data_IF_807621694355
#
_entry.id   IF_807621694355
#
_cell.length_a   1.000
_cell.length_b   1.000
_cell.length_c   1.000
_cell.angle_alpha   90.00
_cell.angle_beta   90.00
_cell.angle_gamma   90.00
#
_symmetry.space_group_name_H-M   'P 1'
#
loop_
_entity.id
_entity.type
_entity.pdbx_description
1 polymer ?
#
# COMPACT_ATOMS: atom_id res chain seq x y z
N UNK A 1 -0.30 -36.41 -11.25
CA UNK A 1 1.22 -36.71 -11.97
C UNK A 1 1.61 -35.61 -10.96
N UNK A 2 2.77 -36.40 -9.64
CA UNK A 2 3.49 -35.40 -8.78
C UNK A 2 4.45 -35.04 -9.56
N UNK A 3 4.89 -33.51 -9.54
CA UNK A 3 5.91 -32.96 -9.96
C UNK A 3 7.18 -33.50 -9.99
N UNK A 4 7.80 -33.80 -10.23
CA UNK A 4 9.24 -34.20 -10.41
C UNK A 4 10.09 -32.19 -9.91
N UNK A 5 10.37 -32.71 -8.45
CA UNK A 5 11.34 -31.30 -8.09
C UNK A 5 12.21 -31.31 -9.25
N UNK A 6 12.38 -30.30 -9.78
CA UNK A 6 13.24 -29.86 -10.59
C UNK A 6 14.31 -29.00 -9.40
N UNK A 7 15.65 -29.63 -9.35
CA UNK A 7 16.32 -28.37 -8.48
C UNK A 7 16.74 -27.35 -8.79
N UNK A 8 16.32 -26.00 -8.12
CA UNK A 8 16.30 -24.64 -9.05
C UNK A 8 17.28 -24.57 -9.66
N UNK A 9 17.77 -24.06 -10.41
CA UNK A 9 18.85 -23.38 -11.33
C UNK A 9 19.61 -22.65 -10.69
N UNK A 10 18.99 -21.90 -9.87
CA UNK A 10 19.70 -20.84 -8.99
C UNK A 10 20.51 -20.68 -8.02
N UNK A 11 20.50 -22.08 -7.36
CA UNK A 11 21.98 -22.17 -6.27
C UNK A 11 22.91 -22.07 -6.77
N UNK A 12 23.20 -22.45 -8.08
CA UNK A 12 24.81 -22.69 -8.26
C UNK A 12 25.58 -21.61 -7.73
N UNK A 13 25.19 -20.55 -6.95
CA UNK A 13 26.26 -19.76 -6.74
C UNK A 13 25.85 -18.67 -5.61
N UNK A 14 25.21 -19.50 -5.01
CA UNK A 14 24.57 -18.22 -3.61
C UNK A 14 26.09 -18.83 -2.21
N UNK A 15 26.61 -17.60 -2.03
CA UNK A 15 27.06 -17.30 -0.93
C UNK A 15 27.03 -17.39 0.87
N UNK A 16 25.94 -18.73 0.84
CA UNK A 16 25.45 -18.61 1.91
C UNK A 16 26.13 -19.03 3.44
N UNK A 17 26.95 -20.24 2.93
CA UNK A 17 28.12 -20.24 4.14
C UNK A 17 28.77 -19.42 4.24
N UNK A 18 29.68 -18.69 3.27
CA UNK A 18 30.44 -17.48 3.78
C UNK A 18 30.23 -16.43 4.38
N UNK A 19 29.03 -15.93 3.84
CA UNK A 19 28.01 -14.73 4.30
C UNK A 19 27.46 -15.09 5.50
N UNK A 20 27.59 -16.32 6.15
CA UNK A 20 26.67 -16.31 7.78
C UNK A 20 28.28 -16.44 8.57
N UNK A 21 29.20 -17.31 8.00
CA UNK A 21 30.40 -16.81 9.01
C UNK A 21 31.02 -15.45 8.99
N UNK A 22 31.23 -14.62 8.20
CA UNK A 22 31.29 -13.32 7.97
C UNK A 22 30.39 -12.16 8.65
N UNK A 23 29.45 -12.73 8.91
CA UNK A 23 28.25 -12.30 9.24
C UNK A 23 28.73 -12.59 11.05
N UNK A 24 28.69 -14.24 11.72
CA UNK A 24 28.86 -14.21 12.58
C UNK A 24 30.09 -13.16 13.18
N UNK A 25 31.56 -13.45 12.68
CA UNK A 25 32.62 -12.53 12.69
C UNK A 25 32.59 -11.06 13.01
N UNK A 26 31.43 -10.58 12.62
CA UNK A 26 31.07 -9.26 12.60
C UNK A 26 30.11 -8.78 13.81
N UNK A 27 28.93 -9.32 13.78
CA UNK A 27 28.41 -9.21 15.24
C UNK A 27 29.86 -9.63 16.29
N UNK A 28 30.38 -10.73 16.22
CA UNK A 28 31.75 -10.78 17.99
C UNK A 28 32.46 -9.58 17.54
N UNK A 29 32.55 -8.84 16.91
CA UNK A 29 33.73 -7.62 16.54
C UNK A 29 35.29 -7.94 16.27
N UNK A 30 35.27 -9.78 15.49
CA UNK A 30 36.53 -10.07 15.29
C UNK A 30 36.78 -9.20 14.22
N UNK A 31 38.42 -9.52 14.02
CA UNK A 31 38.57 -9.18 13.15
C UNK A 31 39.29 -10.23 11.69
N UNK A 32 38.77 -9.96 10.73
CA UNK A 32 39.60 -11.12 9.78
C UNK A 32 40.83 -12.09 9.75
N UNK A 33 41.87 -10.87 10.58
CA UNK A 33 43.17 -11.95 10.81
C UNK A 33 42.79 -12.51 12.47
N UNK A 34 42.51 -11.97 13.02
CA UNK A 34 41.97 -12.79 14.31
C UNK A 34 41.45 -14.32 13.80
N UNK A 35 40.67 -14.03 13.43
CA UNK A 35 39.60 -15.71 13.10
C UNK A 35 40.78 -16.68 12.18
N UNK A 36 41.15 -15.75 11.30
CA UNK A 36 42.00 -16.72 10.20
C UNK A 36 43.38 -17.25 11.22
N UNK A 37 44.27 -16.65 12.03
CA UNK A 37 45.00 -16.92 12.96
C UNK A 37 44.62 -18.08 13.88
N UNK A 38 43.54 -17.93 14.54
CA UNK A 38 42.61 -19.03 15.10
C UNK A 38 42.69 -20.71 14.81
N UNK A 39 42.03 -20.49 13.39
CA UNK A 39 42.05 -21.40 12.77
C UNK A 39 43.00 -21.81 11.40
N UNK A 40 44.36 -21.06 11.90
CA UNK A 40 45.57 -21.60 11.17
C UNK A 40 45.68 -21.27 9.81
N UNK A 41 44.22 -20.60 9.12
CA UNK A 41 44.09 -19.95 7.63
C UNK A 41 44.77 -19.13 7.39
N UNK A 42 44.91 -18.81 6.18
CA UNK A 42 45.89 -17.83 5.41
C UNK A 42 44.55 -16.46 5.34
N UNK A 43 44.47 -14.87 5.65
CA UNK A 43 43.62 -14.23 5.91
C UNK A 43 43.50 -13.77 4.85
N UNK A 44 43.50 -14.00 3.58
CA UNK A 44 43.09 -13.82 2.09
C UNK A 44 42.19 -14.61 1.46
N UNK A 45 42.64 -15.95 2.20
CA UNK A 45 42.07 -17.39 2.06
C UNK A 45 40.39 -17.21 2.51
N UNK A 46 40.38 -17.04 3.92
CA UNK A 46 39.29 -16.54 5.00
C UNK A 46 38.42 -15.78 4.23
N UNK A 47 39.32 -14.64 3.90
CA UNK A 47 38.53 -13.48 3.04
C UNK A 47 37.88 -14.03 1.62
N UNK A 48 38.62 -14.94 0.77
CA UNK A 48 37.64 -15.11 -0.39
C UNK A 48 36.56 -16.05 -0.05
N UNK A 49 36.69 -17.21 1.06
CA UNK A 49 36.13 -17.72 1.93
C UNK A 49 34.59 -17.13 1.91
N UNK A 50 34.37 -15.88 2.86
CA UNK A 50 33.67 -15.14 3.44
C UNK A 50 32.78 -14.55 2.21
N UNK A 51 33.53 -14.31 1.02
CA UNK A 51 32.76 -13.52 -0.15
C UNK A 51 32.45 -14.20 -0.96
N UNK A 52 32.45 -15.43 -0.71
CA UNK A 52 32.07 -16.56 -2.23
C UNK A 52 32.94 -16.88 -2.85
N UNK A 53 34.08 -16.17 -3.08
CA UNK A 53 35.23 -16.35 -4.39
C UNK A 53 36.03 -18.23 -4.10
N UNK A 54 35.86 -18.26 -3.27
CA UNK A 54 35.91 -19.85 -3.44
C UNK A 54 35.29 -20.79 -2.38
N UNK A 55 35.11 -22.08 -2.75
CA UNK A 55 34.40 -23.06 -1.71
C UNK A 55 35.38 -23.57 -1.18
N UNK A 56 34.88 -24.13 0.47
CA UNK A 56 35.31 -24.13 1.29
C UNK A 56 35.66 -25.67 1.50
N UNK A 57 36.78 -25.76 1.83
CA UNK A 57 37.65 -26.68 1.78
C UNK A 57 37.29 -27.82 2.99
N UNK A 58 37.34 -29.45 2.74
CA UNK A 58 36.55 -30.35 3.77
C UNK A 58 37.05 -29.88 5.15
N UNK A 59 36.92 -29.88 6.24
CA UNK A 59 36.65 -29.86 7.79
C UNK A 59 37.04 -28.37 7.63
N UNK A 60 36.82 -27.41 6.83
CA UNK A 60 37.12 -26.00 7.16
C UNK A 60 35.81 -25.45 8.04
N UNK A 61 34.29 -25.88 7.13
CA UNK A 61 33.24 -25.57 7.93
C UNK A 61 33.25 -25.95 9.71
N UNK A 62 34.05 -26.89 9.83
CA UNK A 62 34.22 -27.85 11.29
C UNK A 62 34.63 -27.24 12.14
N UNK A 63 35.88 -26.72 11.41
CA UNK A 63 36.68 -25.73 12.30
C UNK A 63 36.70 -24.40 12.64
N UNK A 64 35.86 -23.45 12.03
CA UNK A 64 34.85 -22.35 11.97
C UNK A 64 33.84 -23.10 12.92
N UNK A 65 33.08 -24.17 12.89
CA UNK A 65 32.09 -24.59 13.89
C UNK A 65 32.70 -24.50 15.68
N UNK A 66 34.04 -25.34 15.30
CA UNK A 66 34.38 -25.32 16.92
C UNK A 66 35.36 -23.96 17.49
N UNK A 67 35.42 -22.92 16.29
CA UNK A 67 35.58 -21.40 16.60
C UNK A 67 34.89 -21.00 17.49
N UNK A 68 33.96 -21.07 16.78
CA UNK A 68 32.62 -20.08 16.99
C UNK A 68 31.65 -20.07 18.04
N UNK A 69 32.13 -22.06 18.42
CA UNK A 69 30.95 -22.67 19.44
C UNK A 69 29.26 -22.80 18.42
N UNK A 70 29.60 -22.81 17.25
CA UNK A 70 28.03 -22.82 16.47
C UNK A 70 28.21 -24.79 16.10
N UNK A 71 26.49 -24.97 15.61
CA UNK A 71 26.23 -26.46 15.26
C UNK A 71 25.71 -25.94 13.60
N UNK A 72 26.56 -24.84 12.55
CA UNK A 72 26.20 -24.96 11.04
C UNK A 72 26.26 -25.84 10.14
N UNK A 73 24.73 -26.20 9.59
CA UNK A 73 24.73 -27.21 8.88
C UNK A 73 24.68 -26.17 7.52
N UNK A 74 25.85 -26.68 6.42
CA UNK A 74 25.51 -26.18 5.21
C UNK A 74 24.96 -26.97 4.01
N UNK A 75 24.14 -28.04 4.83
CA UNK A 75 23.40 -28.35 3.49
C UNK A 75 22.25 -27.73 2.99
N UNK A 76 21.86 -27.85 1.48
CA UNK A 76 21.43 -26.92 1.03
C UNK A 76 19.57 -27.13 0.95
N UNK A 77 19.70 -28.40 1.88
CA UNK A 77 17.95 -28.86 2.63
C UNK A 77 17.23 -28.02 3.43
N UNK A 78 17.77 -26.80 3.88
CA UNK A 78 17.05 -26.16 4.84
C UNK A 78 16.58 -25.08 3.71
N UNK A 79 17.11 -24.53 3.15
CA UNK A 79 16.84 -23.16 2.00
C UNK A 79 16.07 -24.30 1.04
N UNK A 80 16.18 -25.09 0.59
CA UNK A 80 15.06 -25.44 -0.06
C UNK A 80 13.85 -25.74 0.93
N UNK A 81 13.96 -25.98 1.32
CA UNK A 81 12.43 -26.47 2.33
C UNK A 81 12.12 -24.98 2.95
N UNK A 82 12.46 -23.81 3.55
CA UNK A 82 12.10 -22.63 2.82
C UNK A 82 11.36 -21.85 1.75
N UNK A 83 12.26 -22.49 0.75
CA UNK A 83 11.81 -21.89 -0.52
C UNK A 83 10.79 -22.38 -0.91
N UNK A 84 10.48 -23.76 -0.72
CA UNK A 84 9.53 -24.43 -0.96
C UNK A 84 7.87 -23.96 -0.23
N UNK A 85 8.22 -23.14 0.81
CA UNK A 85 7.13 -22.37 1.79
C UNK A 85 6.80 -21.27 1.28
N UNK A 86 7.67 -20.27 0.36
CA UNK A 86 7.38 -19.14 0.40
C UNK A 86 6.35 -18.73 -0.86
N UNK A 87 6.03 -19.82 -1.74
CA UNK A 87 5.33 -19.91 -2.99
C UNK A 87 3.90 -20.33 -2.25
N UNK A 88 3.83 -20.92 -1.03
CA UNK A 88 2.59 -20.90 -0.47
C UNK A 88 2.44 -19.55 0.58
N UNK A 89 3.03 -19.19 1.01
CA UNK A 89 2.96 -17.86 1.59
C UNK A 89 2.42 -16.96 1.03
N UNK A 90 2.87 -16.52 -0.22
CA UNK A 90 2.34 -15.34 -1.52
C UNK A 90 1.32 -15.84 -2.01
N UNK A 91 0.77 -17.32 -1.97
CA UNK A 91 -0.01 -17.25 -2.58
C UNK A 91 -1.46 -17.03 -1.58
N UNK A 92 -0.83 -17.45 -0.12
CA UNK A 92 -2.20 -17.24 0.70
C UNK A 92 -2.15 -15.70 0.62
N UNK A 93 -1.21 -14.51 0.68
CA UNK A 93 -1.14 -13.08 0.53
C UNK A 93 -2.17 -12.58 -0.21
N UNK A 94 -1.70 -13.38 -1.59
CA UNK A 94 -2.81 -13.03 -2.91
C UNK A 94 -3.92 -13.52 -2.55
N UNK A 95 -4.25 -14.42 -1.84
CA UNK A 95 -6.03 -14.83 -1.54
C UNK A 95 -6.38 -14.35 -0.77
N UNK A 96 -5.79 -12.97 -0.33
CA UNK A 96 -6.41 -12.50 1.16
C UNK A 96 -6.85 -13.50 2.50
N UNK A 97 -5.42 -14.61 2.38
CA UNK A 97 -5.88 -15.73 3.75
C UNK A 97 -4.97 -15.24 4.47
N UNK A 98 -5.35 -14.26 5.69
CA UNK A 98 -4.10 -14.16 6.66
C UNK A 98 -4.19 -15.05 7.71
N UNK A 99 -5.14 -15.66 7.61
CA UNK A 99 -5.21 -16.52 8.61
C UNK A 99 -4.20 -18.03 8.25
N UNK A 100 -3.89 -18.65 6.63
CA UNK A 100 -2.98 -18.74 6.34
C UNK A 100 -2.00 -18.80 6.48
N UNK A 101 -1.69 -17.38 5.97
CA UNK A 101 -0.24 -16.94 5.87
C UNK A 101 0.76 -17.00 7.36
N UNK A 102 -0.38 -16.42 8.08
CA UNK A 102 0.57 -16.58 9.51
C UNK A 102 0.63 -17.63 10.11
N UNK A 103 -0.07 -18.92 9.92
CA UNK A 103 0.08 -19.99 10.31
C UNK A 103 1.53 -20.91 9.62
N UNK A 104 1.62 -20.25 8.48
CA UNK A 104 2.73 -20.68 8.01
C UNK A 104 4.20 -20.22 8.17
N UNK A 105 4.01 -18.67 8.34
CA UNK A 105 4.88 -18.16 9.39
C UNK A 105 4.98 -18.37 10.71
N UNK A 106 4.44 -18.92 11.33
CA UNK A 106 4.91 -19.21 12.71
C UNK A 106 5.43 -20.96 12.53
N UNK A 107 4.89 -21.26 11.76
CA UNK A 107 5.58 -22.91 11.54
C UNK A 107 7.20 -22.56 11.11
N UNK A 108 7.25 -21.92 10.19
CA UNK A 108 8.72 -21.55 10.17
C UNK A 108 9.23 -20.94 11.35
N UNK A 109 9.01 -19.99 11.92
CA UNK A 109 9.64 -19.50 13.46
C UNK A 109 9.70 -20.34 14.79
N UNK A 110 8.55 -21.56 14.49
CA UNK A 110 8.45 -22.30 15.52
C UNK A 110 10.28 -23.37 15.25
N UNK A 111 10.80 -23.53 14.03
CA UNK A 111 12.00 -24.18 13.77
C UNK A 111 13.20 -23.31 13.73
N UNK A 112 13.17 -22.14 15.03
CA UNK A 112 14.51 -21.00 14.64
C UNK A 112 15.44 -21.71 14.59
N UNK A 113 15.71 -22.78 15.80
CA UNK A 113 16.77 -23.18 16.15
C UNK A 113 18.28 -23.94 15.04
N UNK A 114 17.28 -24.48 14.53
CA UNK A 114 17.31 -25.34 13.24
C UNK A 114 17.61 -24.18 11.89
N UNK A 115 17.28 -22.98 11.63
CA UNK A 115 17.31 -22.14 10.26
C UNK A 115 18.40 -21.24 10.87
N UNK A 116 18.41 -20.66 11.93
CA UNK A 116 19.49 -19.94 11.82
C UNK A 116 20.80 -20.79 12.10
N UNK A 117 21.16 -22.10 12.91
CA UNK A 117 21.90 -22.71 12.20
C UNK A 117 22.24 -23.30 10.90
N UNK A 118 22.03 -22.75 9.84
CA UNK A 118 21.86 -23.53 8.62
C UNK A 118 21.66 -22.64 7.57
N UNK A 119 22.64 -23.01 6.27
CA UNK A 119 21.69 -22.79 4.83
C UNK A 119 20.96 -21.69 4.93
N UNK A 120 19.72 -22.37 5.39
CA UNK A 120 18.46 -21.43 5.64
C UNK A 120 18.59 -20.30 6.27
N UNK A 121 20.15 -19.47 6.94
CA UNK A 121 19.41 -18.04 7.68
C UNK A 121 19.13 -17.05 6.98
N UNK A 122 19.67 -16.59 6.26
CA UNK A 122 19.28 -14.99 5.80
C UNK A 122 17.75 -15.61 4.74
N UNK A 123 17.64 -16.65 4.35
CA UNK A 123 15.97 -16.82 3.78
C UNK A 123 14.60 -16.80 4.99
N UNK A 124 15.36 -17.60 6.08
CA UNK A 124 14.48 -17.37 7.30
C UNK A 124 14.32 -15.81 8.13
N UNK A 125 16.07 -15.50 8.13
CA UNK A 125 15.74 -13.97 8.57
C UNK A 125 14.67 -12.93 7.77
N UNK A 126 14.59 -13.10 6.66
CA UNK A 126 13.55 -12.96 5.49
C UNK A 126 12.32 -12.82 5.92
N UNK A 127 11.85 -14.00 5.99
CA UNK A 127 10.31 -14.33 6.67
C UNK A 127 10.35 -14.01 8.11
N UNK A 128 11.11 -14.00 9.08
CA UNK A 128 11.22 -13.61 9.98
C UNK A 128 10.42 -12.01 9.92
N UNK A 129 11.13 -11.24 9.41
CA UNK A 129 11.01 -9.66 8.77
C UNK A 129 9.84 -9.84 8.06
N UNK A 130 9.22 -10.47 7.00
CA UNK A 130 8.03 -10.04 7.23
C UNK A 130 7.01 -10.42 8.12
N UNK A 131 6.87 -11.64 8.64
CA UNK A 131 6.35 -11.76 9.75
C UNK A 131 6.19 -10.75 10.77
N UNK A 132 7.00 -10.11 11.35
CA UNK A 132 7.27 -8.91 12.08
C UNK A 132 6.51 -7.68 11.86
N UNK A 133 6.66 -7.27 10.55
CA UNK A 133 6.04 -6.21 9.47
C UNK A 133 4.68 -6.60 9.90
N UNK A 134 4.14 -7.68 9.50
CA UNK A 134 2.21 -8.25 8.91
C UNK A 134 1.94 -8.45 10.59
N UNK A 135 2.37 -9.37 11.14
CA UNK A 135 1.83 -9.26 12.71
C UNK A 135 2.06 -9.09 14.30
N UNK A 136 3.65 -8.80 13.96
CA UNK A 136 4.53 -8.58 15.29
C UNK A 136 4.58 -6.92 15.53
N UNK A 137 4.63 -5.56 14.53
CA UNK A 137 4.54 -4.61 14.71
C UNK A 137 5.64 -3.75 15.02
N UNK A 138 6.64 -4.14 16.28
CA UNK A 138 7.55 -3.70 17.03
C UNK A 138 8.94 -3.53 15.67
N UNK A 139 9.15 -2.05 16.19
CA UNK A 139 9.79 -1.24 14.92
C UNK A 139 11.20 -1.36 15.04
N UNK A 140 11.80 -2.01 16.65
CA UNK A 140 12.76 -1.97 16.99
C UNK A 140 13.60 -3.37 15.99
N UNK A 141 12.72 -4.68 16.55
CA UNK A 141 13.00 -5.65 15.69
C UNK A 141 12.76 -5.86 14.30
N UNK A 142 12.18 -4.93 13.66
CA UNK A 142 11.82 -4.47 12.25
C UNK A 142 13.17 -4.25 11.68
N UNK A 143 13.97 -2.90 12.06
CA UNK A 143 14.92 -2.41 12.03
C UNK A 143 16.16 -3.26 11.93
N UNK A 144 16.36 -4.09 13.56
CA UNK A 144 17.26 -5.42 13.14
C UNK A 144 17.18 -6.03 12.56
N UNK A 145 16.23 -7.03 11.89
CA UNK A 145 16.01 -7.67 10.93
C UNK A 145 16.33 -7.12 9.64
N UNK A 146 16.02 -5.93 9.18
CA UNK A 146 16.17 -5.35 8.23
C UNK A 146 17.63 -4.89 8.17
N UNK A 147 18.58 -4.74 8.43
CA UNK A 147 19.82 -4.31 8.97
C UNK A 147 20.76 -5.38 9.07
N UNK A 148 20.03 -6.62 9.51
CA UNK A 148 21.02 -8.21 8.88
C UNK A 148 20.80 -8.39 7.32
N UNK A 149 19.52 -8.32 6.70
CA UNK A 149 19.75 -8.08 5.48
C UNK A 149 20.41 -7.63 4.33
N UNK A 150 19.95 -6.54 4.94
CA UNK A 150 20.54 -5.65 3.97
C UNK A 150 22.55 -5.09 4.23
N UNK A 151 22.90 -5.92 5.46
CA UNK A 151 24.48 -5.79 5.51
C UNK A 151 24.95 -7.35 5.14
N UNK A 152 23.99 -7.64 4.61
CA UNK A 152 24.41 -9.54 3.35
C UNK A 152 23.59 -9.77 2.20
N UNK A 153 23.40 -8.73 2.10
CA UNK A 153 22.68 -8.38 0.19
C UNK A 153 23.67 -9.72 -0.70
N UNK A 154 24.59 -9.66 -0.29
CA UNK A 154 25.51 -10.99 -1.53
C UNK A 154 25.51 -12.44 -1.61
N UNK A 155 24.78 -12.56 -0.24
CA UNK A 155 24.63 -13.72 0.13
C UNK A 155 22.81 -14.03 -0.20
N UNK A 156 22.22 -13.34 -0.99
CA UNK A 156 20.67 -13.01 -1.23
C UNK A 156 20.73 -13.48 -3.13
N UNK A 157 19.89 -14.21 -3.44
CA UNK A 157 19.83 -14.63 -5.30
C UNK A 157 18.38 -13.51 -5.80
N UNK A 158 18.46 -13.26 -6.56
CA UNK A 158 17.24 -12.66 -7.11
C UNK A 158 16.07 -12.54 -6.81
N UNK A 159 15.88 -14.31 -6.80
CA UNK A 159 14.58 -14.10 -6.09
C UNK A 159 14.39 -13.89 -4.98
N UNK A 160 14.83 -13.90 -3.65
CA UNK A 160 15.00 -13.02 -2.22
C UNK A 160 15.09 -11.75 -2.41
N UNK A 161 16.04 -11.40 -3.40
CA UNK A 161 16.40 -9.85 -3.37
C UNK A 161 14.64 -9.30 -3.58
N UNK A 162 13.88 -9.79 -5.21
CA UNK A 162 12.77 -9.63 -5.17
C UNK A 162 11.43 -9.37 -4.03
N UNK A 163 12.25 -10.82 -3.32
CA UNK A 163 11.22 -10.48 -2.29
C UNK A 163 10.94 -9.73 -1.05
N UNK A 164 12.28 -9.75 -0.57
CA UNK A 164 12.63 -8.47 0.16
C UNK A 164 12.07 -7.32 -0.01
N UNK A 165 12.15 -6.60 -1.39
CA UNK A 165 12.05 -5.50 -1.92
C UNK A 165 10.30 -5.34 -1.80
N UNK A 166 9.60 -6.92 -2.07
CA UNK A 166 8.24 -6.80 -1.78
C UNK A 166 8.03 -6.14 -0.31
N UNK A 167 8.55 -6.70 0.75
CA UNK A 167 8.49 -7.17 1.87
C UNK A 167 8.50 -5.28 2.56
N UNK A 168 9.89 -4.97 2.32
CA UNK A 168 9.85 -3.46 2.16
C UNK A 168 8.85 -2.61 1.65
N UNK A 169 8.11 -2.92 0.36
CA UNK A 169 7.13 -2.10 -0.32
C UNK A 169 5.82 -2.25 0.36
N UNK A 170 5.46 -3.45 1.15
CA UNK A 170 4.21 -3.36 2.19
C UNK A 170 4.81 -2.91 3.25
N UNK A 171 6.07 -2.61 4.07
CA UNK A 171 6.48 -1.85 4.93
C UNK A 171 5.94 -0.53 4.85
N UNK A 172 6.60 -0.15 3.64
CA UNK A 172 6.65 1.47 3.64
C UNK A 172 5.16 1.78 2.84
N UNK A 173 4.27 0.80 3.06
CA UNK A 173 2.64 1.38 2.43
C UNK A 173 2.30 1.84 3.54
N UNK A 174 2.41 1.27 4.83
CA UNK A 174 1.31 1.46 5.89
C UNK A 174 1.38 2.54 6.57
N UNK A 175 2.53 3.65 6.16
CA UNK A 175 2.31 4.94 6.21
C UNK A 175 2.09 5.50 4.65
N UNK A 176 0.97 6.60 4.49
CA UNK A 176 0.47 7.35 3.72
C UNK A 176 1.53 7.96 2.77
N UNK A 177 2.00 8.81 3.55
CA UNK A 177 3.51 10.00 3.89
C UNK A 177 4.64 8.97 2.89
N UNK A 178 4.95 7.82 2.86
CA UNK A 178 5.84 7.23 2.73
C UNK A 178 5.58 6.03 1.55
N UNK A 179 4.46 6.47 0.70
CA UNK A 179 3.99 5.99 -0.17
C UNK A 179 5.03 5.46 -1.47
N UNK A 180 5.88 7.12 -1.59
CA UNK A 180 6.58 7.37 -2.77
C UNK A 180 8.22 6.20 -2.46
N UNK A 181 7.97 5.82 -1.07
CA UNK A 181 9.48 4.54 -1.12
C UNK A 181 8.62 3.64 -1.42
N UNK A 182 7.41 3.43 -1.27
CA UNK A 182 6.76 2.15 -1.56
C UNK A 182 7.11 1.91 -2.56
N UNK A 183 6.12 2.85 -3.08
CA UNK A 183 6.60 2.68 -4.79
C UNK A 183 7.88 2.27 -5.14
N UNK A 184 8.95 2.81 -4.73
CA UNK A 184 10.23 2.61 -5.30
C UNK A 184 10.40 0.75 -5.00
N UNK A 185 10.20 0.74 -4.04
CA UNK A 185 10.69 -0.84 -3.90
C UNK A 185 9.37 -1.85 -4.36
N UNK A 186 8.10 -1.60 -4.52
CA UNK A 186 7.79 -1.85 -5.82
C UNK A 186 8.06 -2.65 -6.99
N UNK A 187 8.46 -1.63 -7.60
CA UNK A 187 9.03 -1.42 -9.30
C UNK A 187 10.34 -2.12 -8.69
N UNK A 188 11.37 -1.71 -7.61
CA UNK A 188 12.69 -2.90 -8.02
C UNK A 188 11.69 -4.20 -7.86
N UNK A 189 10.87 -4.62 -7.20
CA UNK A 189 10.46 -6.00 -6.69
C UNK A 189 10.14 -6.51 -8.41
N UNK A 190 8.90 -5.93 -9.13
CA UNK A 190 9.04 -6.22 -9.96
C UNK A 190 9.84 -6.02 -11.88
N UNK A 191 11.29 -5.21 -11.61
CA UNK A 191 11.87 -5.53 -12.46
C UNK A 191 12.59 -6.86 -12.37
N UNK A 192 12.75 -7.51 -10.88
CA UNK A 192 13.26 -8.87 -10.73
C UNK A 192 12.54 -9.70 -10.27
N UNK A 193 11.13 -9.76 -10.51
CA UNK A 193 10.18 -10.83 -10.31
C UNK A 193 9.78 -11.70 -11.80
N UNK A 194 10.28 -11.41 -12.80
CA UNK A 194 9.53 -12.17 -13.72
C UNK A 194 8.71 -13.54 -13.50
N UNK A 195 9.84 -14.47 -13.00
CA UNK A 195 9.92 -15.60 -12.66
C UNK A 195 8.71 -16.14 -11.45
N UNK A 196 8.07 -15.10 -10.39
CA UNK A 196 7.52 -15.48 -9.20
C UNK A 196 6.10 -14.46 -9.69
N UNK A 197 5.05 -15.22 -10.17
CA UNK A 197 3.80 -14.52 -10.47
C UNK A 197 2.92 -13.78 -9.41
N UNK A 198 3.10 -14.72 -8.40
CA UNK A 198 2.18 -14.24 -6.94
C UNK A 198 2.70 -12.76 -6.74
N UNK A 199 3.94 -12.72 -6.21
CA UNK A 199 4.71 -11.72 -6.29
C UNK A 199 4.46 -10.56 -7.27
N UNK A 200 4.77 -10.80 -8.56
CA UNK A 200 4.02 -9.59 -9.32
C UNK A 200 2.96 -9.30 -9.25
N UNK A 201 1.69 -10.07 -9.38
CA UNK A 201 0.34 -10.07 -8.95
C UNK A 201 0.53 -9.17 -7.35
N UNK A 202 0.71 -9.52 -6.38
CA UNK A 202 0.99 -8.52 -5.21
C UNK A 202 1.17 -7.14 -5.54
N UNK A 203 2.77 -6.63 -5.95
CA UNK A 203 3.20 -5.52 -6.53
C UNK A 203 2.32 -4.91 -7.57
N UNK A 204 2.15 -5.39 -8.80
CA UNK A 204 1.14 -4.68 -9.31
C UNK A 204 -0.43 -4.17 -8.32
N UNK A 205 -1.05 -5.28 -7.85
CA UNK A 205 -2.48 -5.18 -7.18
C UNK A 205 -1.50 -3.61 -5.97
N UNK A 206 -0.77 -3.63 -5.49
CA UNK A 206 -0.47 -2.86 -4.57
C UNK A 206 -0.27 -1.54 -4.93
N UNK A 207 0.68 -1.35 -6.22
CA UNK A 207 1.02 -0.44 -7.04
C UNK A 207 -0.71 0.80 -7.63
N UNK A 208 -2.16 -0.09 -7.58
CA UNK A 208 -3.06 0.39 -8.26
C UNK A 208 -3.21 1.35 -6.89
N UNK A 209 -3.08 0.58 -5.54
CA UNK A 209 -3.89 1.74 -4.31
C UNK A 209 -2.94 2.72 -3.64
N UNK A 210 -1.54 2.63 -4.19
CA UNK A 210 -0.74 3.93 -4.20
C UNK A 210 -0.75 4.93 -5.76
N UNK A 211 -1.35 4.65 -6.62
CA UNK A 211 -1.65 5.79 -7.45
C UNK A 211 -2.62 6.51 -7.36
N UNK A 212 -3.94 5.51 -6.63
CA UNK A 212 -4.69 5.95 -6.63
C UNK A 212 -4.91 6.68 -5.72
N UNK A 213 -4.41 6.80 -4.27
CA UNK A 213 -4.29 7.20 -2.90
C UNK A 213 -3.26 8.77 -3.27
N UNK A 214 -2.25 8.69 -4.58
CA UNK A 214 -1.87 9.64 -4.75
C UNK A 214 -2.17 10.44 -5.60
N UNK A 215 -3.20 10.02 -6.32
CA UNK A 215 -4.33 10.91 -7.25
C UNK A 215 -3.45 10.96 -8.65
N UNK A 216 -3.14 9.77 -8.82
CA UNK A 216 -2.40 9.56 -9.85
C UNK A 216 -3.56 8.37 -11.45
N UNK A 217 -4.52 8.98 -10.94
CA UNK A 217 -5.70 7.99 -11.29
C UNK A 217 -5.23 7.06 -12.73
N UNK A 218 -5.03 7.98 -13.87
CA UNK A 218 -4.60 7.60 -15.27
C UNK A 218 -3.17 6.02 -14.72
N UNK A 219 -2.34 6.25 -14.09
CA UNK A 219 -1.64 5.35 -13.95
C UNK A 219 -1.79 3.90 -12.97
N UNK A 220 -2.49 4.52 -11.98
CA UNK A 220 -3.83 3.54 -11.55
C UNK A 220 -4.44 2.42 -12.07
N UNK A 221 -5.47 2.89 -13.53
CA UNK A 221 -5.83 2.26 -14.22
C UNK A 221 -5.04 1.59 -15.38
N UNK A 222 -4.24 2.14 -15.39
CA UNK A 222 -2.83 1.14 -16.24
C UNK A 222 -2.70 -0.10 -15.57
N UNK A 223 -2.37 0.17 -14.31
CA UNK A 223 -2.16 -1.22 -13.52
C UNK A 223 -3.27 -1.95 -12.93
N UNK A 224 -4.61 -1.71 -13.05
CA UNK A 224 -5.84 -2.52 -13.38
C UNK A 224 -5.57 -3.35 -14.42
N UNK A 225 -5.28 -2.90 -15.24
CA UNK A 225 -5.11 -3.83 -17.00
C UNK A 225 -4.63 -4.73 -16.51
N UNK A 226 -2.88 -4.49 -16.11
CA UNK A 226 -1.91 -5.47 -15.79
C UNK A 226 -2.07 -6.36 -14.95
N UNK A 227 -2.42 -6.18 -13.68
CA UNK A 227 -3.08 -6.76 -12.60
C UNK A 227 -4.45 -7.49 -13.27
N UNK A 228 -4.68 -7.34 -13.40
CA UNK A 228 -6.08 -8.23 -14.23
C UNK A 228 -5.76 -9.36 -15.03
N UNK A 229 -4.53 -8.95 -15.86
CA UNK A 229 -4.22 -9.93 -16.60
C UNK A 229 -3.54 -11.19 -16.00
N UNK A 230 -2.78 -10.83 -14.65
CA UNK A 230 -2.20 -11.57 -13.76
C UNK A 230 -3.49 -12.17 -13.56
N UNK A 231 -3.95 -11.92 -12.62
CA UNK A 231 -4.83 -12.33 -11.23
C UNK A 231 -5.66 -12.99 -12.13
N UNK A 232 -6.42 -13.21 -13.69
CA UNK A 232 -6.78 -14.22 -14.08
C UNK A 232 -5.88 -15.45 -14.60
N UNK A 233 -4.93 -15.12 -14.93
CA UNK A 233 -3.91 -16.68 -14.82
C UNK A 233 -3.72 -17.15 -13.67
N UNK A 234 -4.12 -16.37 -12.48
CA UNK A 234 -3.91 -17.27 -11.14
C UNK A 234 -5.28 -17.58 -10.85
N UNK A 235 -6.44 -17.41 -11.52
CA UNK A 235 -7.74 -18.17 -11.34
C UNK A 235 -8.02 -17.63 -9.95
N UNK A 236 -7.68 -16.18 -9.46
CA UNK A 236 -8.38 -15.39 -8.35
C UNK A 236 -9.25 -14.40 -8.63
N UNK A 237 -10.29 -14.96 -8.26
CA UNK A 237 -12.05 -14.20 -9.10
C UNK A 237 -12.17 -13.08 -8.07
N UNK A 238 -11.59 -13.32 -6.81
CA UNK A 238 -11.89 -12.15 -5.34
C UNK A 238 -11.24 -10.88 -6.01
N UNK A 239 -9.92 -11.25 -6.13
CA UNK A 239 -8.76 -10.41 -6.21
C UNK A 239 -9.30 -9.48 -7.50
N UNK A 240 -9.70 -10.37 -8.40
CA UNK A 240 -10.49 -9.57 -9.82
C UNK A 240 -11.60 -8.66 -9.83
N UNK A 241 -12.29 -9.02 -8.74
CA UNK A 241 -13.34 -7.79 -8.47
C UNK A 241 -13.08 -6.64 -7.87
N UNK A 242 -11.82 -7.25 -6.56
CA UNK A 242 -11.39 -5.60 -6.07
C UNK A 242 -10.85 -5.13 -7.27
N UNK A 243 -10.23 -5.15 -8.50
CA UNK A 243 -9.46 -4.77 -9.91
C UNK A 243 -10.32 -4.43 -10.52
N UNK A 244 -11.48 -4.62 -10.15
CA UNK A 244 -12.27 -4.08 -11.06
C UNK A 244 -13.08 -3.14 -10.60
N UNK A 245 -13.54 -3.19 -9.21
CA UNK A 245 -13.73 -1.62 -8.59
C UNK A 245 -13.08 -0.22 -8.48
N UNK A 246 -11.67 -1.00 -8.38
CA UNK A 246 -10.44 -0.15 -8.63
C UNK A 246 -10.62 0.74 -9.85
N UNK A 247 -10.65 -0.04 -10.40
CA UNK A 247 -10.64 0.75 -12.16
C UNK A 247 -12.42 1.53 -11.94
N UNK A 248 -13.52 0.98 -11.79
CA UNK A 248 -14.25 2.23 -11.36
C UNK A 248 -13.94 3.32 -11.03
N UNK A 249 -13.37 3.58 -9.86
CA UNK A 249 -13.00 4.27 -9.17
C UNK A 249 -11.93 5.57 -9.61
N UNK A 250 -10.95 4.99 -10.40
CA UNK A 250 -10.57 5.78 -11.85
C UNK A 250 -10.98 6.15 -12.23
N UNK A 251 -11.73 5.79 -13.50
CA UNK A 251 -12.92 6.54 -14.17
C UNK A 251 -13.39 7.34 -13.27
N UNK A 252 -13.87 7.38 -12.23
CA UNK A 252 -14.85 8.56 -11.08
C UNK A 252 -13.71 10.00 -11.00
N UNK A 253 -12.63 9.26 -11.05
CA UNK A 253 -11.54 10.41 -10.88
C UNK A 253 -11.16 11.08 -12.14
N UNK A 254 -10.74 10.29 -13.16
CA UNK A 254 -10.92 10.81 -14.40
C UNK A 254 -11.83 11.47 -15.06
N UNK A 255 -13.33 11.96 -14.64
CA UNK A 255 -14.23 12.35 -14.99
C UNK A 255 -14.48 11.55 -15.67
N UNK A 256 -14.98 10.30 -15.95
CA UNK A 256 -15.43 9.31 -17.10
C UNK A 256 -16.50 8.56 -16.51
N UNK A 257 -17.58 9.33 -15.79
CA UNK A 257 -18.65 9.08 -14.59
C UNK A 257 -19.61 8.45 -15.39
N UNK A 258 -19.77 7.92 -16.88
CA UNK A 258 -21.25 7.51 -17.30
C UNK A 258 -20.63 6.07 -16.86
N UNK A 259 -19.31 5.81 -17.71
CA UNK A 259 -18.65 4.50 -17.73
C UNK A 259 -17.93 4.30 -16.69
N UNK A 260 -18.05 4.95 -15.29
CA UNK A 260 -17.77 4.39 -13.82
C UNK A 260 -19.07 3.61 -13.54
N UNK A 261 -20.33 4.82 -13.66
CA UNK A 261 -21.80 4.06 -13.39
C UNK A 261 -22.02 2.99 -14.05
N UNK A 262 -21.79 3.12 -14.95
CA UNK A 262 -22.05 1.78 -16.22
C UNK A 262 -21.36 0.20 -15.94
N UNK A 263 -20.42 0.37 -15.08
CA UNK A 263 -19.30 -0.75 -14.64
C UNK A 263 -19.47 -1.09 -13.53
N UNK A 264 -19.60 0.21 -11.98
CA UNK A 264 -20.35 -0.27 -11.15
C UNK A 264 -21.30 -1.06 -11.23
N UNK A 265 -22.31 -0.73 -11.85
CA UNK A 265 -23.56 -0.80 -11.64
C UNK A 265 -24.00 -2.77 -12.91
N UNK A 266 -22.78 -2.94 -13.49
CA UNK A 266 -22.78 -4.51 -13.74
C UNK A 266 -21.82 -5.31 -13.08
N UNK A 267 -20.97 -4.50 -12.26
CA UNK A 267 -20.41 -5.49 -10.37
C UNK A 267 -21.67 -5.54 -9.54
N UNK A 268 -22.15 -4.35 -9.10
CA UNK A 268 -23.38 -4.84 -8.43
C UNK A 268 -24.52 -5.87 -9.01
N UNK A 269 -24.60 -5.86 -9.98
CA UNK A 269 -25.75 -6.68 -10.42
C UNK A 269 -25.64 -8.47 -10.52
N UNK A 270 -23.89 -8.29 -10.47
CA UNK A 270 -23.20 -9.95 -10.21
C UNK A 270 -22.62 -10.26 -9.06
N UNK A 271 -22.61 -9.52 -7.63
CA UNK A 271 -22.61 -9.61 -6.40
C UNK A 271 -23.79 -10.71 -6.03
N UNK A 272 -22.68 -11.42 -5.30
CA UNK A 272 -23.89 -12.57 -4.05
C UNK A 272 -24.62 -11.42 -3.21
N UNK A 273 -25.93 -11.32 -3.20
CA UNK A 273 -26.31 -10.33 -2.26
C UNK A 273 -26.17 -10.50 -1.01
N UNK A 274 -26.02 -12.11 -0.63
CA UNK A 274 -25.42 -12.22 0.44
C UNK A 274 -23.65 -11.30 1.32
N UNK A 275 -23.36 -10.64 0.11
CA UNK A 275 -22.29 -9.70 0.72
C UNK A 275 -22.30 -8.43 1.36
N UNK A 276 -23.18 -8.20 2.09
CA UNK A 276 -23.63 -6.90 2.25
C UNK A 276 -22.26 -6.11 2.43
N UNK A 277 -21.44 -6.71 2.99
CA UNK A 277 -20.04 -5.31 2.75
C UNK A 277 -19.67 -4.13 1.48
N UNK A 278 -19.75 -5.68 0.63
CA UNK A 278 -19.14 -4.89 -1.05
C UNK A 278 -20.11 -4.13 -1.44
N UNK A 279 -21.40 -4.43 -1.16
CA UNK A 279 -22.99 -3.88 -1.87
C UNK A 279 -22.58 -2.62 -1.18
N UNK A 280 -22.61 -2.42 0.11
CA UNK A 280 -22.73 -0.63 0.90
C UNK A 280 -21.36 0.16 0.08
N UNK A 281 -20.48 -0.19 0.17
CA UNK A 281 -19.47 0.13 -0.56
C UNK A 281 -19.75 0.06 -2.32
N UNK A 282 -20.23 -0.56 -2.91
CA UNK A 282 -20.48 -0.05 -4.12
C UNK A 282 -21.75 0.86 -4.15
N UNK A 283 -22.44 0.95 -3.45
CA UNK A 283 -23.51 2.08 -3.39
C UNK A 283 -23.15 3.49 -2.95
N UNK A 284 -21.97 3.63 -1.88
CA UNK A 284 -21.36 4.36 -1.76
C UNK A 284 -20.75 5.03 -2.77
N UNK A 285 -19.99 4.48 -4.09
CA UNK A 285 -19.34 4.77 -4.99
C UNK A 285 -20.17 5.41 -6.06
N UNK A 286 -21.10 5.09 -6.25
CA UNK A 286 -22.30 5.15 -6.88
C UNK A 286 -23.05 6.53 -6.43
N UNK A 287 -22.93 6.59 -5.23
CA UNK A 287 -23.24 7.75 -4.96
C UNK A 287 -22.80 9.07 -5.23
N UNK A 288 -21.52 8.80 -4.90
CA UNK A 288 -20.41 9.65 -5.29
C UNK A 288 -19.85 9.81 -6.47
N UNK A 289 -20.12 9.00 -7.64
CA UNK A 289 -19.94 9.04 -9.11
C UNK A 289 -21.39 9.75 -9.93
N UNK A 290 -22.44 9.87 -8.84
CA UNK A 290 -23.52 10.28 -9.51
C UNK A 290 -23.33 11.86 -8.79
N UNK A 291 -22.92 12.24 -7.62
CA UNK A 291 -22.82 13.39 -7.08
C UNK A 291 -21.80 14.83 -8.38
N UNK A 292 -20.46 13.79 -8.43
CA UNK A 292 -20.03 14.25 -9.45
C UNK A 292 -20.41 14.70 -10.78
N UNK A 293 -21.50 13.67 -11.13
CA UNK A 293 -22.34 13.68 -12.46
C UNK A 293 -22.95 14.84 -12.40
N UNK A 294 -23.56 15.58 -11.55
CA UNK A 294 -24.29 16.41 -11.38
C UNK A 294 -26.02 15.39 -11.38
N UNK A 295 -26.04 14.44 -10.78
CA UNK A 295 -27.27 13.78 -11.08
C UNK A 295 -28.12 13.43 -9.59
N UNK A 296 -27.75 14.63 -9.25
CA UNK A 296 -28.41 14.73 -7.63
C UNK A 296 -29.21 14.02 -6.92
N UNK A 297 -30.39 13.39 -7.75
CA UNK A 297 -31.31 12.85 -7.12
C UNK A 297 -30.99 11.03 -6.95
N UNK A 298 -30.14 10.93 -8.03
CA UNK A 298 -29.88 9.42 -7.55
C UNK A 298 -28.62 9.30 -7.28
N UNK A 299 -27.92 10.32 -6.82
CA UNK A 299 -26.84 10.41 -5.75
C UNK A 299 -27.44 10.56 -4.44
N UNK A 300 -28.92 11.24 -3.63
CA UNK A 300 -28.95 11.04 -2.58
C UNK A 300 -30.08 9.72 -2.94
N UNK A 301 -30.42 8.88 -3.56
CA UNK A 301 -31.18 7.37 -3.46
C UNK A 301 -29.63 6.67 -3.22
N UNK A 302 -29.04 6.76 -4.11
CA UNK A 302 -27.92 5.83 -3.89
C UNK A 302 -27.29 6.19 -2.11
N UNK A 303 -26.98 7.06 -1.38
CA UNK A 303 -26.81 7.40 -0.37
C UNK A 303 -27.57 6.77 0.42
N UNK A 304 -28.83 6.84 0.36
CA UNK A 304 -29.76 6.39 1.36
C UNK A 304 -29.48 4.91 1.37
N UNK A 305 -29.16 3.78 -0.12
CA UNK A 305 -29.16 2.68 0.21
C UNK A 305 -27.82 2.11 0.60
N UNK A 306 -26.46 2.95 0.54
CA UNK A 306 -25.08 3.02 1.26
C UNK A 306 -25.68 2.94 2.59
N UNK A 307 -26.26 4.23 3.48
CA UNK A 307 -26.50 3.87 4.45
C UNK A 307 -27.70 2.52 5.28
N UNK A 308 -28.44 2.46 4.46
CA UNK A 308 -29.30 1.58 4.96
C UNK A 308 -28.68 0.12 4.81
N UNK A 309 -27.71 -0.01 4.01
CA UNK A 309 -26.77 -1.35 4.19
C UNK A 309 -25.35 -1.06 5.48
N UNK A 310 -25.59 0.18 6.29
CA UNK A 310 -24.70 0.30 7.15
C UNK A 310 -23.07 0.56 6.43
N UNK A 311 -23.19 1.12 5.56
CA UNK A 311 -22.07 1.56 4.73
C UNK A 311 -21.12 2.86 6.27
N UNK A 312 -20.10 2.45 6.25
CA UNK A 312 -19.07 3.22 7.49
C UNK A 312 -18.65 4.46 7.19
N UNK A 313 -18.69 4.67 6.06
CA UNK A 313 -17.98 6.09 5.34
C UNK A 313 -18.53 7.65 5.75
N UNK A 314 -17.75 8.20 6.22
CA UNK A 314 -18.58 9.28 6.94
C UNK A 314 -18.54 10.59 6.13
N UNK A 315 -18.09 10.54 5.02
CA UNK A 315 -18.28 11.33 4.12
C UNK A 315 -19.52 11.34 3.28
N UNK A 316 -20.25 10.22 3.85
CA UNK A 316 -21.98 10.15 3.46
C UNK A 316 -22.77 10.91 3.92
N UNK A 317 -22.31 11.93 5.20
CA UNK A 317 -22.90 13.00 5.73
C UNK A 317 -23.14 14.30 5.55
N UNK A 318 -22.21 14.83 3.86
CA UNK A 318 -22.47 15.48 2.83
C UNK A 318 -23.29 15.51 1.97
N UNK A 319 -22.87 14.05 1.24
CA UNK A 319 -23.54 13.77 -0.22
C UNK A 319 -25.45 14.23 0.04
N UNK A 320 -26.20 13.63 0.78
CA UNK A 320 -27.37 14.60 0.46
C UNK A 320 -27.62 15.99 0.64
N UNK A 321 -27.19 16.84 1.86
CA UNK A 321 -27.49 18.31 1.91
C UNK A 321 -26.91 18.87 1.06
N UNK A 322 -25.88 18.40 0.33
CA UNK A 322 -25.27 19.32 -0.83
C UNK A 322 -26.26 19.12 -2.17
N UNK A 323 -26.05 17.99 -2.28
CA UNK A 323 -27.77 17.60 -3.23
C UNK A 323 -28.78 18.29 -3.30
N UNK A 324 -29.43 18.44 -2.14
CA UNK A 324 -29.75 19.79 -2.09
C UNK A 324 -29.80 20.85 -2.25
N UNK A 325 -28.36 21.45 -1.80
CA UNK A 325 -28.29 22.57 -1.56
C UNK A 325 -28.30 22.75 -3.32
N UNK A 326 -27.70 21.76 -4.52
CA UNK A 326 -27.18 22.21 -5.85
C UNK A 326 -28.90 21.98 -6.50
N UNK A 327 -29.75 21.22 -6.52
CA UNK A 327 -30.93 21.65 -6.38
C UNK A 327 -32.17 22.66 -6.11
N UNK A 328 -31.38 23.50 -5.13
CA UNK A 328 -31.95 24.53 -5.00
C UNK A 328 -33.12 24.18 -3.87
N UNK A 329 -33.06 22.96 -3.09
CA UNK A 329 -33.99 22.89 -2.44
C UNK A 329 -33.49 23.24 -1.11
N UNK A 330 -33.30 24.40 -0.62
CA UNK A 330 -32.77 25.03 0.79
C UNK A 330 -33.22 24.44 1.88
N UNK A 331 -34.71 24.73 2.13
CA UNK A 331 -34.56 24.12 3.41
C UNK A 331 -34.96 22.65 3.75
N UNK A 332 -35.52 21.74 2.60
CA UNK A 332 -34.90 19.97 2.73
C UNK A 332 -33.48 20.35 3.37
N UNK A 333 -32.06 20.67 2.74
CA UNK A 333 -30.69 20.92 3.16
C UNK A 333 -30.81 21.75 4.15
N UNK A 334 -31.09 22.84 4.88
CA UNK A 334 -31.17 23.42 6.66
C UNK A 334 -31.49 21.85 7.70
N UNK A 335 -32.89 21.93 7.45
CA UNK A 335 -33.39 21.04 8.12
C UNK A 335 -32.40 19.38 8.23
N UNK A 336 -31.73 18.87 6.82
CA UNK A 336 -31.26 17.88 6.96
C UNK A 336 -29.91 18.15 7.61
N UNK A 337 -29.26 19.44 7.71
CA UNK A 337 -28.09 19.39 8.43
C UNK A 337 -28.23 19.70 9.38
N UNK A 338 -29.38 20.32 10.47
CA UNK A 338 -30.15 20.79 11.49
C UNK A 338 -30.27 19.19 12.47
N UNK A 339 -30.13 18.36 11.95
CA UNK A 339 -30.67 16.77 12.39
C UNK A 339 -29.32 16.12 12.47
N UNK A 340 -28.53 16.10 11.75
CA UNK A 340 -27.46 15.22 11.59
C UNK A 340 -26.26 15.78 11.90
N UNK A 341 -26.16 17.11 11.86
CA UNK A 341 -24.64 17.65 12.43
C UNK A 341 -24.25 17.91 13.75
N UNK A 342 -24.84 17.25 14.49
CA UNK A 342 -24.03 16.86 15.93
C UNK A 342 -23.77 14.95 15.88
N UNK A 343 -24.14 14.46 15.11
CA UNK A 343 -23.99 13.06 14.91
C UNK A 343 -22.80 13.42 13.59
N UNK A 344 -22.38 14.23 13.15
CA UNK A 344 -21.41 13.83 11.64
C UNK A 344 -20.03 14.13 12.15
N UNK A 345 -19.36 13.21 11.51
CA UNK A 345 -17.78 13.26 12.02
C UNK A 345 -17.32 14.67 11.82
N UNK A 346 -16.51 15.19 13.22
CA UNK A 346 -15.83 16.47 13.03
C UNK A 346 -15.08 17.03 12.19
N UNK A 347 -14.26 16.18 11.29
CA UNK A 347 -13.89 16.77 10.06
C UNK A 347 -14.81 16.88 8.48
N UNK A 348 -15.86 16.87 8.39
CA UNK A 348 -16.84 16.67 7.96
C UNK A 348 -18.63 18.05 8.24
N UNK A 349 -18.06 18.15 9.82
CA UNK A 349 -18.97 19.60 10.03
C UNK A 349 -18.59 20.97 9.69
N UNK A 350 -17.76 21.36 9.57
CA UNK A 350 -16.83 22.34 8.64
C UNK A 350 -17.37 22.71 7.43
N UNK A 351 -17.67 21.58 6.73
CA UNK A 351 -18.29 21.78 5.16
C UNK A 351 -19.89 22.00 5.28
N UNK A 352 -20.60 20.95 6.40
CA UNK A 352 -22.24 21.07 6.64
C UNK A 352 -22.19 22.54 6.83
N UNK A 353 -21.05 23.07 7.61
CA UNK A 353 -21.76 24.59 8.12
C UNK A 353 -21.41 25.39 7.24
N UNK A 354 -20.54 25.09 6.24
CA UNK A 354 -20.22 26.08 5.18
C UNK A 354 -21.63 26.13 4.06
N UNK A 355 -22.31 24.97 3.77
CA UNK A 355 -23.20 25.21 3.12
C UNK A 355 -24.64 25.87 3.61
N UNK A 356 -24.75 25.31 5.21
CA UNK A 356 -25.83 26.32 5.96
C UNK A 356 -25.73 27.55 5.72
N UNK A 357 -24.16 28.01 6.19
CA UNK A 357 -24.22 29.29 5.96
C UNK A 357 -24.14 30.28 4.63
N UNK A 358 -23.49 29.71 3.26
CA UNK A 358 -24.01 30.29 2.39
C UNK A 358 -25.49 30.22 1.70
N UNK A 359 -26.44 29.36 2.14
CA UNK A 359 -27.82 29.00 2.08
C UNK A 359 -28.41 30.96 2.67
N UNK A 360 -27.67 30.80 4.11
CA UNK A 360 -28.46 32.22 5.09
C UNK A 360 -27.84 33.02 4.79
N UNK A 361 -27.06 33.46 3.64
CA UNK A 361 -25.93 34.07 3.32
C UNK A 361 -24.91 35.05 4.60
N UNK A 362 -24.56 34.13 5.25
CA UNK A 362 -23.31 34.27 6.08
C UNK A 362 -22.28 34.41 5.87
N UNK A 363 -21.78 35.26 5.09
CA UNK A 363 -20.42 35.06 4.09
C UNK A 363 -19.15 34.87 5.01
N UNK A 364 -19.22 35.45 6.24
CA UNK A 364 -17.97 35.47 6.83
C UNK A 364 -17.76 33.98 7.32
N UNK A 365 -19.16 33.42 7.87
CA UNK A 365 -19.03 32.09 8.45
C UNK A 365 -18.73 30.97 7.51
N UNK A 366 -19.53 31.34 5.86
CA UNK A 366 -19.21 30.43 5.12
C UNK A 366 -17.55 30.57 5.19
N UNK A 367 -17.09 31.20 4.59
CA UNK A 367 -15.66 31.51 4.27
C UNK A 367 -14.51 30.87 5.32
N UNK A 368 -14.64 31.13 6.88
CA UNK A 368 -14.07 30.73 7.67
C UNK A 368 -14.22 28.88 7.96
N UNK A 369 -15.51 28.69 7.49
CA UNK A 369 -15.53 27.03 8.13
C UNK A 369 -14.98 26.23 6.19
N UNK A 370 -14.75 26.83 4.94
CA UNK A 370 -14.65 26.25 4.12
C UNK A 370 -13.17 26.25 4.34
N UNK A 371 -12.52 27.50 4.24
CA UNK A 371 -11.51 27.18 4.29
C UNK A 371 -10.43 26.26 5.42
N UNK A 372 -11.22 26.33 6.44
CA UNK A 372 -10.86 25.16 7.29
C UNK A 372 -11.18 23.85 6.78
N UNK A 373 -12.13 23.71 5.88
CA UNK A 373 -12.31 21.95 6.14
C UNK A 373 -11.56 21.49 4.34
N UNK A 374 -10.92 22.93 3.64
CA UNK A 374 -9.90 23.09 2.52
C UNK A 374 -8.90 22.66 3.21
N UNK A 375 -8.55 22.99 4.15
CA UNK A 375 -7.23 22.93 4.64
C UNK A 375 -7.09 21.32 4.89
N UNK A 376 -7.87 21.30 5.85
CA UNK A 376 -8.32 19.60 6.66
C UNK A 376 -7.91 18.63 5.10
N UNK A 377 -8.42 18.35 4.10
CA UNK A 377 -8.29 17.79 3.10
C UNK A 377 -6.89 17.73 2.93
N UNK A 378 -6.19 18.56 2.54
CA UNK A 378 -4.90 18.34 1.59
C UNK A 378 -3.83 18.56 3.26
N UNK A 379 -4.17 18.55 4.22
CA UNK A 379 -3.68 18.08 5.53
C UNK A 379 -3.75 16.67 5.40
N UNK A 380 -4.88 15.96 5.54
CA UNK A 380 -4.90 14.50 5.87
C UNK A 380 -5.01 13.67 4.33
N UNK A 381 -4.60 14.31 3.26
CA UNK A 381 -4.15 13.84 2.27
C UNK A 381 -5.26 13.43 1.86
N UNK A 382 -6.57 13.99 1.52
CA UNK A 382 -7.51 13.39 1.14
C UNK A 382 -8.23 13.63 -0.34
N UNK A 383 -7.61 13.25 -1.29
CA UNK A 383 -7.43 14.35 -2.65
C UNK A 383 -8.83 14.45 -3.30
N UNK A 384 -9.43 13.10 -3.50
CA UNK A 384 -10.76 13.06 -4.06
C UNK A 384 -12.09 14.65 -3.68
N UNK A 385 -12.10 14.29 -2.78
CA UNK A 385 -13.15 16.09 -2.39
C UNK A 385 -12.27 17.05 -2.68
N UNK A 386 -11.42 17.42 -3.14
CA UNK A 386 -10.48 18.89 -2.91
C UNK A 386 -11.34 19.72 -4.53
N UNK A 387 -11.31 18.86 -6.29
CA UNK A 387 -11.76 19.20 -7.18
C UNK A 387 -13.77 19.57 -6.74
N UNK A 388 -14.40 18.89 -5.67
CA UNK A 388 -15.51 19.12 -5.45
C UNK A 388 -15.58 20.45 -4.97
N UNK A 389 -15.03 20.60 -3.54
CA UNK A 389 -14.81 21.76 -3.06
C UNK A 389 -13.99 22.99 -3.62
N UNK A 390 -13.40 22.77 -4.75
CA UNK A 390 -12.16 23.98 -5.40
C UNK A 390 -13.56 24.93 -6.14
N UNK A 391 -14.38 23.94 -6.93
CA UNK A 391 -15.81 23.88 -8.02
C UNK A 391 -16.38 25.25 -6.81
N UNK A 392 -16.92 24.57 -5.84
CA UNK A 392 -18.04 25.33 -4.29
C UNK A 392 -17.54 26.67 -4.11
N UNK A 393 -16.14 27.07 -3.70
CA UNK A 393 -15.32 28.03 -3.79
C UNK A 393 -15.46 29.08 -4.73
N UNK A 394 -15.12 28.37 -5.87
CA UNK A 394 -15.29 29.22 -7.46
C UNK A 394 -16.53 29.97 -7.20
N UNK A 395 -17.77 28.85 -7.60
CA UNK A 395 -19.01 29.09 -7.54
C UNK A 395 -19.40 30.22 -6.34
N UNK A 396 -19.11 30.22 -5.10
CA UNK A 396 -19.11 31.59 -4.35
C UNK A 396 -18.58 32.93 -4.83
N UNK A 397 -17.10 33.14 -5.01
CA UNK A 397 -16.45 33.66 -5.19
C UNK A 397 -17.19 34.32 -6.81
N UNK A 398 -17.64 33.37 -7.39
CA UNK A 398 -17.94 34.39 -9.06
C UNK A 398 -19.48 34.62 -8.59
N UNK A 399 -20.00 33.90 -7.60
CA UNK A 399 -21.59 35.05 -7.35
C UNK A 399 -21.26 36.12 -7.05
N UNK A 400 -20.50 36.47 -6.38
CA UNK A 400 -19.96 37.73 -5.48
C UNK A 400 -18.55 38.45 -5.95
N UNK A 401 -18.49 38.40 -7.12
CA UNK A 401 -17.65 38.97 -8.03
C UNK A 401 -16.38 39.66 -7.70
N UNK A 402 -15.48 38.68 -6.93
CA UNK A 402 -14.44 38.27 -6.36
C UNK A 402 -13.67 38.12 -6.99
N UNK A 403 -12.40 39.20 -7.90
CA UNK A 403 -11.84 38.48 -9.30
C UNK A 403 -10.64 37.71 -8.70
N UNK A 404 -10.15 38.42 -7.39
CA UNK A 404 -9.12 38.41 -6.89
C UNK A 404 -8.90 36.91 -6.76
N UNK A 405 -10.21 36.55 -5.66
CA UNK A 405 -9.86 35.17 -5.15
C UNK A 405 -10.54 33.75 -6.40
N UNK A 406 -11.00 34.53 -7.27
CA UNK A 406 -11.33 33.88 -8.26
C UNK A 406 -10.44 33.33 -9.19
N UNK A 407 -9.05 34.77 -9.60
CA UNK A 407 -7.64 34.16 -10.02
C UNK A 407 -7.09 33.04 -9.08
N UNK A 408 -6.92 33.38 -7.91
CA UNK A 408 -6.57 31.74 -6.96
C UNK A 408 -6.86 30.79 -7.05
N UNK A 409 -8.08 30.68 -6.67
CA UNK A 409 -8.74 29.50 -6.47
C UNK A 409 -8.63 29.01 -8.51
N UNK A 410 -8.43 29.41 -9.78
CA UNK A 410 -8.39 28.79 -10.49
C UNK A 410 -6.89 28.25 -10.91
N UNK A 411 -6.17 29.28 -10.32
CA UNK A 411 -4.65 28.93 -9.83
C UNK A 411 -4.32 27.63 -9.18
N UNK A 412 -5.15 27.49 -8.41
CA UNK A 412 -4.63 26.25 -7.43
C UNK A 412 -5.93 25.06 -8.03
N UNK A 413 -6.38 25.14 -8.52
CA UNK A 413 -7.42 24.24 -9.82
C UNK A 413 -6.04 23.64 -10.44
N UNK A 414 -5.41 24.66 -10.82
CA UNK A 414 -4.38 24.07 -12.40
C UNK A 414 -3.23 22.91 -11.79
N UNK A 415 -2.39 24.15 -10.50
CA UNK A 415 -1.55 23.47 -9.88
C UNK A 415 -1.83 21.91 -8.99
N UNK A 416 -3.57 21.85 -8.84
CA UNK A 416 -3.73 20.18 -8.17
C UNK A 416 -3.39 19.31 -9.60
N UNK A 417 -4.31 20.09 -10.68
CA UNK A 417 -4.61 19.05 -11.86
C UNK A 417 -3.16 18.34 -12.40
N UNK A 418 -2.14 20.00 -12.56
CA UNK A 418 -0.72 19.67 -13.38
C UNK A 418 0.25 18.62 -12.06
N UNK A 419 -0.07 18.28 -10.96
CA UNK A 419 -0.12 16.88 -10.61
C UNK A 419 1.29 17.47 -9.66
N UNK A 420 1.52 18.23 -9.61
CA UNK A 420 2.90 19.29 -8.94
C UNK A 420 2.77 19.38 -7.38
N UNK A 421 2.12 18.08 -6.72
CA UNK A 421 2.31 17.94 -5.36
C UNK A 421 3.56 17.73 -4.30
N UNK A 422 4.35 18.60 -5.14
CA UNK A 422 5.42 18.89 -4.14
C UNK A 422 4.64 20.78 -3.21
N UNK A 423 3.37 21.41 -3.38
CA UNK A 423 3.07 22.28 -3.22
C UNK A 423 2.12 22.20 -1.89
N UNK A 424 3.12 21.49 -0.73
CA UNK A 424 2.58 21.08 0.14
C UNK A 424 1.09 22.17 0.95
N UNK A 425 1.32 23.43 0.12
CA UNK A 425 0.83 24.66 0.64
C UNK A 425 0.13 24.81 -0.60
N UNK A 426 -1.75 24.76 -0.06
CA UNK A 426 -2.44 26.02 -1.16
C UNK A 426 -1.76 26.98 -0.64
N UNK A 427 -1.98 27.91 -2.47
CA UNK A 427 -1.59 29.43 -2.11
C UNK A 427 -2.90 30.14 -2.42
N UNK A 428 -4.41 29.59 -2.24
CA UNK A 428 -5.44 30.39 -1.73
C UNK A 428 -5.67 31.15 -0.62
N UNK A 429 -4.96 30.17 0.52
CA UNK A 429 -4.96 30.81 2.00
C UNK A 429 -3.95 31.36 2.94
N UNK A 430 -2.41 31.55 2.33
CA UNK A 430 -1.71 31.99 2.65
C UNK A 430 -1.61 33.33 3.36
N UNK A 431 -1.70 33.72 4.50
CA UNK A 431 -2.14 34.70 5.17
C UNK A 431 -1.56 36.11 4.30
N UNK A 432 -2.38 36.89 4.40
CA UNK A 432 -2.12 38.58 4.09
C UNK A 432 -1.56 39.03 5.50
N UNK A 433 -0.35 38.47 6.10
CA UNK A 433 -0.33 38.95 7.61
C UNK A 433 1.13 38.53 7.51
N UNK A 434 2.07 39.69 6.73
CA UNK A 434 3.07 40.19 7.22
C UNK A 434 3.42 41.61 6.63
#
# INVERSE_FOLDING_TARGET
MPYKHKIPIYTENLNLTGAYFRHQRIIDGLSLTYVADAISMNKGFLSDLENGKRNFPDGTINQLNDFYNLKFDDSLKFYIELENNIDEIFHALCNSNTFKEKQLLELILSKRDIYENSSGFFLFNLLNLFYLIRFNCNETFINDAKKLIESNLDAINSKDLSIFYCILGIYYKRNPSTNFVAEKYFKKCLSLSSNIPDIAALCTFELISIYAETNRSALAYTYCEKSRSIFNRLQNYTTMFFIDFFQCNCLTNLGLYESSIQKLTELLNNIDQSSNKYISTMYHSLAWCYLLNCQYSECIKYTNLAIENKDPSCDLCYFIPYSYYKQKEYLKCLDYIESHLEYADDFYKPFLQSISARIQKQYVDFEKNIILYYQSLLQNNVYEGIPLIQNFILDYYTETNNKDMIIKILIDIKSFNDKDLTLKSSTLFVDSSS
#
